data_IF_946110668767
#
_entry.id   IF_946110668767
#
_cell.length_a   1.000
_cell.length_b   1.000
_cell.length_c   1.000
_cell.angle_alpha   90.00
_cell.angle_beta   90.00
_cell.angle_gamma   90.00
#
_symmetry.space_group_name_H-M   'P 1'
#
loop_
_entity.id
_entity.type
_entity.pdbx_description
1 polymer ?
#
# COMPACT_ATOMS: atom_id res chain seq x y z
N UNK A 1 -58.02 37.26 -67.43
CA UNK A 1 -56.99 36.40 -66.99
C UNK A 1 -56.15 36.71 -65.37
N UNK A 2 -56.47 36.96 -64.31
CA UNK A 2 -56.30 37.83 -63.13
C UNK A 2 -55.27 36.98 -62.27
N UNK A 3 -54.48 38.24 -62.07
CA UNK A 3 -52.93 37.57 -61.33
C UNK A 3 -52.94 37.63 -59.90
N UNK A 4 -53.42 37.08 -58.71
CA UNK A 4 -53.96 37.76 -57.52
C UNK A 4 -51.99 37.58 -56.64
N UNK A 5 -51.75 38.92 -56.16
CA UNK A 5 -50.42 38.46 -55.34
C UNK A 5 -50.81 38.87 -54.21
N UNK A 6 -50.19 37.60 -53.42
CA UNK A 6 -50.67 37.18 -51.94
C UNK A 6 -49.23 38.09 -51.51
N UNK A 7 -49.49 39.08 -50.26
CA UNK A 7 -48.49 39.27 -49.97
C UNK A 7 -47.91 39.13 -48.78
N UNK A 8 -46.61 38.46 -48.58
CA UNK A 8 -46.28 37.54 -47.31
C UNK A 8 -45.85 38.64 -45.83
N UNK A 9 -46.22 38.82 -45.02
CA UNK A 9 -45.30 39.85 -43.88
C UNK A 9 -44.18 39.16 -43.66
N UNK A 10 -43.08 40.04 -43.49
CA UNK A 10 -41.96 39.75 -43.13
C UNK A 10 -41.82 39.52 -41.61
N UNK A 11 -41.66 38.58 -41.49
CA UNK A 11 -41.01 38.01 -40.15
C UNK A 11 -39.79 37.93 -39.58
N UNK A 12 -39.75 39.37 -38.86
CA UNK A 12 -38.25 39.67 -38.14
C UNK A 12 -38.44 38.21 -37.16
N UNK A 13 -37.51 38.00 -37.30
CA UNK A 13 -36.81 36.73 -36.70
C UNK A 13 -35.70 37.52 -35.64
N UNK A 14 -35.88 37.98 -34.33
CA UNK A 14 -35.13 38.07 -33.38
C UNK A 14 -34.35 37.04 -32.61
N UNK A 15 -33.39 37.02 -33.29
CA UNK A 15 -32.24 35.99 -32.77
C UNK A 15 -31.79 36.55 -31.27
N UNK A 16 -32.64 35.69 -29.65
CA UNK A 16 -32.02 36.45 -28.65
C UNK A 16 -30.76 35.21 -28.76
N UNK A 17 -29.46 35.85 -28.25
CA UNK A 17 -28.46 35.67 -28.37
C UNK A 17 -28.38 35.09 -26.89
N UNK A 18 -28.64 34.06 -25.96
CA UNK A 18 -28.64 33.68 -24.90
C UNK A 18 -26.90 33.55 -24.78
N UNK A 19 -26.13 34.12 -24.09
CA UNK A 19 -25.06 33.97 -23.64
C UNK A 19 -24.99 32.83 -22.57
N UNK A 20 -24.80 31.76 -22.97
CA UNK A 20 -24.68 30.64 -21.98
C UNK A 20 -23.53 31.05 -21.06
N UNK A 21 -23.29 31.80 -20.28
CA UNK A 21 -22.21 32.03 -19.71
C UNK A 21 -22.14 30.62 -19.13
N UNK A 22 -21.05 29.86 -19.72
CA UNK A 22 -20.37 28.50 -19.22
C UNK A 22 -19.66 28.63 -17.68
N UNK A 23 -20.45 28.70 -16.96
CA UNK A 23 -19.99 28.52 -15.39
C UNK A 23 -18.78 27.46 -15.42
N UNK A 24 -17.36 28.18 -15.57
CA UNK A 24 -16.74 26.92 -15.37
C UNK A 24 -16.72 26.19 -13.92
N UNK A 25 -16.64 24.99 -14.22
CA UNK A 25 -16.61 24.47 -12.82
C UNK A 25 -15.24 24.61 -11.86
N UNK A 26 -15.15 25.66 -11.51
CA UNK A 26 -13.81 25.86 -10.42
C UNK A 26 -13.59 24.19 -10.01
N UNK A 27 -12.77 23.44 -10.49
CA UNK A 27 -12.16 22.24 -9.49
C UNK A 27 -11.77 22.63 -8.60
N UNK A 28 -12.62 22.31 -7.15
CA UNK A 28 -12.46 22.41 -6.37
C UNK A 28 -10.67 22.48 -5.82
N UNK A 29 -9.90 23.20 -5.30
CA UNK A 29 -8.00 22.53 -5.03
C UNK A 29 -8.84 21.65 -3.86
N UNK A 30 -8.67 20.85 -4.33
CA UNK A 30 -7.95 19.28 -3.22
C UNK A 30 -7.12 19.34 -3.52
N UNK A 31 -5.66 20.11 -2.74
CA UNK A 31 -5.18 20.88 -2.26
C UNK A 31 -5.30 19.89 -0.95
N UNK A 32 -5.01 18.68 -0.57
CA UNK A 32 -5.01 18.59 1.21
C UNK A 32 -3.99 19.45 1.53
N UNK A 33 -4.81 20.40 2.29
CA UNK A 33 -4.32 21.92 3.49
C UNK A 33 -3.61 19.99 4.60
N UNK A 34 -2.69 20.16 4.41
CA UNK A 34 -1.89 19.30 5.84
C UNK A 34 -2.24 20.47 7.03
N UNK A 35 -3.85 19.97 8.15
CA UNK A 35 -3.52 20.67 8.74
C UNK A 35 -3.14 19.45 9.59
N UNK A 36 -2.64 20.64 11.03
CA UNK A 36 -1.57 19.75 11.89
C UNK A 36 -1.91 18.39 11.97
N UNK A 37 -1.62 17.40 11.92
CA UNK A 37 -1.66 16.18 12.44
C UNK A 37 -2.49 15.83 13.80
N UNK A 38 -4.03 15.25 13.19
CA UNK A 38 -4.95 15.45 14.15
C UNK A 38 -4.36 13.88 15.24
N UNK A 39 -4.32 13.58 16.05
CA UNK A 39 -4.21 12.51 17.02
C UNK A 39 -3.71 11.39 16.34
N UNK A 40 -2.16 11.56 16.28
CA UNK A 40 -1.40 10.34 15.99
C UNK A 40 -1.06 10.16 17.21
N UNK A 41 -1.25 8.89 17.98
CA UNK A 41 -1.11 8.60 18.86
C UNK A 41 0.26 7.62 19.04
N UNK A 42 0.48 6.92 17.57
CA UNK A 42 1.41 5.81 17.46
C UNK A 42 1.16 4.66 18.87
N UNK A 43 2.25 4.32 18.72
CA UNK A 43 2.25 3.05 19.99
C UNK A 43 3.47 3.00 20.91
N UNK A 44 3.14 2.98 22.38
CA UNK A 44 4.19 3.90 23.64
C UNK A 44 5.62 3.01 23.41
N UNK A 45 5.57 1.75 23.06
CA UNK A 45 6.52 1.18 22.40
C UNK A 45 7.00 0.13 21.86
N UNK A 46 7.34 0.19 20.69
CA UNK A 46 7.49 -0.61 19.70
C UNK A 46 7.84 -1.93 19.56
N UNK A 47 8.78 -2.34 20.80
CA UNK A 47 9.62 -3.54 21.33
C UNK A 47 8.33 -4.23 22.04
N UNK A 48 7.21 -3.33 22.73
CA UNK A 48 6.24 -4.56 23.64
C UNK A 48 5.30 -4.64 22.96
N UNK A 49 4.78 -3.55 21.75
CA UNK A 49 3.87 -3.82 21.37
C UNK A 49 3.96 -4.28 19.93
N UNK A 50 5.05 -5.41 19.23
CA UNK A 50 5.42 -5.72 17.89
C UNK A 50 6.32 -6.66 18.68
N UNK A 51 6.34 -7.23 20.22
CA UNK A 51 6.99 -8.12 19.98
C UNK A 51 6.42 -9.54 20.11
N UNK A 52 6.17 -10.26 19.10
CA UNK A 52 5.87 -11.39 18.89
C UNK A 52 6.57 -12.14 18.36
N UNK A 53 6.81 -13.33 19.51
CA UNK A 53 7.90 -14.88 19.50
C UNK A 53 7.79 -15.11 17.67
N UNK A 54 8.84 -15.50 17.80
CA UNK A 54 9.66 -16.18 16.29
C UNK A 54 8.82 -17.78 16.16
N UNK A 55 8.74 -18.38 17.06
CA UNK A 55 7.81 -19.81 16.96
C UNK A 55 6.80 -19.25 17.00
N UNK A 56 6.16 -18.33 17.30
CA UNK A 56 4.97 -18.17 16.97
C UNK A 56 4.35 -18.06 15.81
N UNK A 57 4.88 -16.72 15.01
CA UNK A 57 5.44 -16.74 13.66
C UNK A 57 5.44 -17.97 12.94
N UNK A 58 6.53 -18.58 13.24
CA UNK A 58 6.56 -19.75 12.65
C UNK A 58 5.41 -21.25 12.74
N UNK A 59 5.17 -21.05 13.85
CA UNK A 59 4.31 -22.31 13.83
C UNK A 59 2.58 -21.93 13.05
N UNK A 60 2.57 -20.59 12.96
CA UNK A 60 1.48 -20.42 12.03
C UNK A 60 1.85 -20.50 10.44
N UNK A 61 2.97 -20.14 10.39
CA UNK A 61 3.76 -20.30 9.02
C UNK A 61 3.64 -21.76 8.98
N UNK A 62 4.04 -22.55 9.12
CA UNK A 62 3.60 -24.27 9.48
C UNK A 62 2.19 -24.41 9.31
N UNK A 63 1.26 -24.00 9.75
CA UNK A 63 0.07 -24.79 9.52
C UNK A 63 -0.97 -24.02 8.55
N UNK A 64 -0.65 -22.63 7.78
CA UNK A 64 -1.29 -22.39 6.98
C UNK A 64 -0.43 -21.88 5.71
N UNK A 65 0.67 -22.27 5.28
CA UNK A 65 1.69 -22.23 4.42
C UNK A 65 1.61 -23.20 3.73
N UNK A 66 2.48 -22.90 2.69
CA UNK A 66 3.24 -23.86 1.79
C UNK A 66 4.29 -24.62 2.30
N UNK A 67 4.70 -25.90 1.97
CA UNK A 67 5.57 -26.41 2.33
C UNK A 67 7.27 -25.16 1.91
N UNK A 68 7.90 -25.40 2.10
CA UNK A 68 9.50 -24.77 1.93
C UNK A 68 9.74 -25.22 0.35
N UNK A 69 9.80 -24.34 -0.38
CA UNK A 69 10.41 -24.74 -1.77
C UNK A 69 12.20 -24.30 -1.83
N UNK A 70 12.66 -25.49 -2.81
CA UNK A 70 14.01 -25.30 -2.73
C UNK A 70 14.73 -24.09 -3.32
N UNK A 71 14.17 -23.76 -5.07
CA UNK A 71 14.91 -22.54 -5.68
C UNK A 71 13.49 -22.03 -6.15
N UNK A 72 14.06 -20.62 -6.50
CA UNK A 72 13.20 -19.50 -7.48
C UNK A 72 11.92 -20.42 -8.25
N UNK A 73 12.72 -21.04 -9.24
CA UNK A 73 11.85 -21.89 -10.05
C UNK A 73 10.52 -23.22 -9.91
N UNK A 74 11.07 -23.09 -8.53
CA UNK A 74 10.20 -24.01 -7.27
C UNK A 74 8.76 -23.12 -7.77
N UNK A 75 8.81 -21.59 -7.02
CA UNK A 75 7.49 -20.56 -6.83
C UNK A 75 6.83 -20.71 -8.24
N UNK A 76 7.13 -20.68 -9.54
CA UNK A 76 6.29 -20.59 -10.58
C UNK A 76 5.44 -21.48 -10.84
N UNK A 77 6.13 -23.03 -10.53
CA UNK A 77 5.09 -24.29 -10.45
C UNK A 77 3.59 -24.11 -9.19
N UNK A 78 3.72 -23.72 -8.54
CA UNK A 78 2.96 -23.11 -7.10
C UNK A 78 2.03 -22.21 -7.66
N UNK A 79 2.07 -21.96 -8.78
CA UNK A 79 0.91 -20.27 -8.84
C UNK A 79 -1.07 -20.62 -8.38
N UNK A 80 -1.29 -22.21 -8.41
CA UNK A 80 -1.90 -22.48 -8.08
C UNK A 80 -2.43 -21.78 -6.19
N UNK A 81 -1.60 -21.76 -5.76
CA UNK A 81 -1.39 -21.95 -4.12
C UNK A 81 -0.54 -20.15 -3.81
N UNK A 82 0.06 -19.43 -4.59
CA UNK A 82 0.79 -18.80 -4.28
C UNK A 82 0.15 -17.40 -5.07
N UNK A 83 -0.10 -16.35 -4.35
CA UNK A 83 0.05 -15.10 -5.02
C UNK A 83 0.79 -14.26 -5.61
N UNK A 84 0.95 -13.58 -6.72
CA UNK A 84 2.48 -12.81 -7.15
C UNK A 84 2.10 -11.59 -6.62
N UNK A 85 2.60 -10.78 -6.04
CA UNK A 85 2.37 -9.34 -5.81
C UNK A 85 3.82 -8.36 -6.31
N UNK A 86 2.72 -7.30 -6.46
CA UNK A 86 3.83 -6.27 -7.51
C UNK A 86 3.52 -4.82 -7.10
N UNK A 87 4.23 -3.43 -7.45
CA UNK A 87 4.00 -2.41 -6.45
C UNK A 87 2.84 -1.79 -7.74
N UNK A 88 1.47 -1.36 -6.42
CA UNK A 88 0.52 -1.01 -6.73
C UNK A 88 -0.12 -0.13 -6.31
N UNK A 89 -1.35 0.29 -6.08
CA UNK A 89 -1.61 1.74 -5.48
C UNK A 89 -1.64 1.40 -3.84
N UNK A 90 -1.84 0.24 -3.75
CA UNK A 90 -1.64 -0.27 -2.06
C UNK A 90 -0.09 0.47 -1.24
N UNK A 91 0.82 -0.35 -1.99
CA UNK A 91 2.32 -0.40 -1.22
C UNK A 91 3.36 -0.81 -3.21
N UNK A 92 4.10 -0.42 -2.27
CA UNK A 92 5.18 -0.32 -3.07
C UNK A 92 6.56 -1.97 -3.05
N UNK A 93 6.84 -2.64 -4.00
CA UNK A 93 7.45 -3.66 -3.81
C UNK A 93 9.09 -3.45 -4.24
N UNK A 94 9.64 -3.53 -3.35
CA UNK A 94 11.11 -3.03 -3.21
C UNK A 94 11.75 -4.25 -3.98
N UNK A 95 13.31 -4.16 -4.68
CA UNK A 95 13.97 -4.70 -5.14
C UNK A 95 14.49 -6.01 -4.16
N UNK A 96 13.56 -7.24 -5.48
CA UNK A 96 14.01 -8.39 -3.36
C UNK A 96 15.34 -8.81 -3.85
N UNK A 97 16.62 -8.83 -3.31
CA UNK A 97 17.63 -9.95 -3.23
C UNK A 97 17.47 -11.07 -2.76
N UNK A 98 17.12 -11.09 -1.59
CA UNK A 98 16.70 -12.54 -1.26
C UNK A 98 15.28 -12.84 -0.47
N UNK A 99 14.39 -12.77 -1.34
CA UNK A 99 13.20 -13.38 -1.13
C UNK A 99 12.56 -13.08 -2.82
N UNK A 100 11.64 -13.95 -3.29
CA UNK A 100 10.88 -13.46 -4.19
C UNK A 100 9.29 -13.11 -4.15
N UNK A 101 8.61 -12.23 -5.18
CA UNK A 101 7.31 -11.70 -4.84
C UNK A 101 6.18 -12.44 -4.85
N UNK A 102 6.26 -13.64 -4.02
CA UNK A 102 5.04 -13.93 -3.93
C UNK A 102 4.45 -14.44 -2.01
N UNK A 103 3.46 -14.64 -2.29
CA UNK A 103 2.53 -15.09 -0.76
C UNK A 103 1.01 -15.74 -1.21
N UNK A 104 0.59 -16.59 0.04
CA UNK A 104 -0.34 -17.44 -0.07
C UNK A 104 -1.57 -16.04 0.02
N UNK A 105 -3.03 -16.39 -0.85
CA UNK A 105 -3.91 -15.78 -0.99
C UNK A 105 -4.33 -14.81 0.53
N UNK A 106 -3.90 -15.78 1.67
CA UNK A 106 -4.87 -14.73 2.85
C UNK A 106 -3.40 -13.76 3.40
N UNK A 107 -2.26 -14.14 3.09
CA UNK A 107 -1.11 -13.15 3.72
C UNK A 107 -0.84 -11.76 2.56
N UNK A 108 -1.38 -11.89 0.82
CA UNK A 108 -1.40 -10.72 0.18
C UNK A 108 -3.04 -10.10 0.18
N UNK A 109 -3.73 -10.98 1.32
CA UNK A 109 -4.50 -9.88 1.10
C UNK A 109 -5.18 -9.23 2.54
N UNK A 110 -3.40 -9.77 3.22
CA UNK A 110 -3.40 -8.65 4.64
C UNK A 110 -2.78 -7.42 4.29
N UNK A 111 -1.51 -7.72 3.28
CA UNK A 111 -1.05 -7.05 2.85
C UNK A 111 -1.83 -5.51 2.07
N UNK A 112 -2.69 -6.12 1.09
CA UNK A 112 -3.53 -4.80 1.09
C UNK A 112 -4.30 -4.31 1.65
N UNK A 113 -4.87 -5.03 2.85
CA UNK A 113 -5.71 -4.45 4.25
C UNK A 113 -4.40 -3.59 5.04
N UNK A 114 -3.28 -3.69 4.99
CA UNK A 114 -2.35 -2.72 5.55
C UNK A 114 -2.04 -1.68 4.86
N UNK A 115 -2.26 -1.43 3.50
CA UNK A 115 -1.38 -1.00 2.51
C UNK A 115 -2.72 0.21 2.25
N UNK A 116 -4.25 -0.33 2.48
CA UNK A 116 -5.52 0.43 2.50
C UNK A 116 -5.64 1.50 4.10
N UNK A 117 -5.62 0.40 5.03
CA UNK A 117 -5.85 1.17 6.32
C UNK A 117 -4.72 2.24 6.18
N UNK A 118 -3.33 1.81 5.81
CA UNK A 118 -2.37 3.27 6.19
C UNK A 118 -2.68 4.39 4.92
N UNK A 119 -3.19 4.30 4.08
CA UNK A 119 -3.87 5.33 3.26
C UNK A 119 -5.25 6.27 3.52
N UNK A 120 -6.13 5.39 4.39
CA UNK A 120 -6.77 5.98 4.84
C UNK A 120 -6.53 6.60 6.27
N UNK A 121 -5.81 6.24 7.00
CA UNK A 121 -5.39 6.65 8.61
C UNK A 121 -4.44 7.82 7.93
N UNK A 122 -3.74 8.11 6.50
CA UNK A 122 -3.09 9.62 6.53
C UNK A 122 -4.00 10.91 5.71
N UNK A 123 -4.84 10.03 5.07
CA UNK A 123 -6.19 10.64 4.77
C UNK A 123 -7.06 11.09 6.21
N UNK A 124 -7.24 10.87 6.83
CA UNK A 124 -8.19 11.18 8.20
C UNK A 124 -7.60 11.65 9.00
N UNK A 125 -6.09 11.64 8.91
CA UNK A 125 -5.39 12.60 9.93
C UNK A 125 -4.56 13.86 9.14
N UNK A 126 -5.04 14.13 7.82
CA UNK A 126 -4.86 15.63 6.84
C UNK A 126 -3.29 14.82 6.42
N UNK A 127 -2.96 13.97 6.28
CA UNK A 127 -1.03 13.95 5.82
C UNK A 127 -1.17 13.64 3.93
N UNK A 128 -0.30 13.66 3.64
CA UNK A 128 -0.45 13.94 1.96
C UNK A 128 0.22 12.40 2.38
N UNK A 129 -0.31 11.19 1.20
CA UNK A 129 -0.26 9.66 0.85
C UNK A 129 0.81 9.48 0.56
N UNK A 130 1.39 8.24 1.20
CA UNK A 130 2.47 7.45 1.41
C UNK A 130 1.91 6.35 1.13
N UNK A 131 3.01 5.41 0.27
CA UNK A 131 2.61 3.65 0.17
C UNK A 131 3.65 2.87 1.41
N UNK A 132 3.20 1.88 1.60
CA UNK A 132 4.39 1.07 2.30
C UNK A 132 5.19 0.58 1.72
N UNK A 133 6.31 0.30 2.07
CA UNK A 133 7.49 -0.16 1.09
C UNK A 133 7.53 -1.81 1.42
N UNK A 134 7.22 -2.87 0.65
CA UNK A 134 7.51 -4.10 1.43
C UNK A 134 9.01 -4.46 1.06
N UNK A 135 10.01 -5.04 2.00
CA UNK A 135 11.59 -5.05 1.52
C UNK A 135 11.47 -6.95 1.39
N UNK A 136 10.99 -7.79 2.13
CA UNK A 136 10.70 -9.02 2.15
C UNK A 136 9.77 -9.79 1.51
N UNK A 137 9.26 -11.02 1.09
CA UNK A 137 8.65 -11.88 0.97
C UNK A 137 8.44 -13.93 0.92
N UNK A 138 8.08 -14.46 0.14
CA UNK A 138 9.00 -15.33 0.39
C UNK A 138 10.41 -15.99 0.28
N UNK A 139 11.12 -16.58 0.86
CA UNK A 139 12.39 -16.86 0.17
C UNK A 139 12.30 -18.48 0.09
N UNK A 140 13.16 -18.86 -0.62
CA UNK A 140 13.60 -19.75 -0.86
C UNK A 140 14.67 -20.97 -0.23
N UNK A 141 15.16 -22.16 -0.08
CA UNK A 141 15.99 -22.56 0.87
C UNK A 141 17.63 -22.13 0.05
N UNK A 142 17.48 -22.10 -1.31
CA UNK A 142 18.44 -21.42 -1.92
C UNK A 142 18.96 -19.96 -1.22
N UNK A 143 17.85 -19.06 -1.27
CA UNK A 143 17.87 -17.69 -0.50
C UNK A 143 18.48 -17.86 0.49
N UNK A 144 18.00 -18.40 1.52
CA UNK A 144 18.44 -18.79 3.23
C UNK A 144 20.20 -19.13 2.68
N UNK A 145 20.43 -19.88 2.07
CA UNK A 145 21.89 -20.38 1.98
C UNK A 145 22.81 -18.96 1.76
N UNK A 146 22.13 -18.27 0.62
CA UNK A 146 23.03 -17.03 -0.25
C UNK A 146 22.75 -15.76 0.76
N UNK A 147 21.92 -16.00 1.67
CA UNK A 147 21.59 -14.70 2.96
C UNK A 147 22.66 -15.77 3.88
N UNK A 148 22.51 -16.35 4.64
CA UNK A 148 23.52 -16.85 5.46
C UNK A 148 25.33 -17.17 5.16
N UNK A 149 25.39 -16.87 4.06
CA UNK A 149 27.35 -16.59 3.73
C UNK A 149 27.51 -14.73 4.01
N UNK A 150 26.37 -14.14 3.56
CA UNK A 150 26.52 -13.24 4.35
C UNK A 150 26.05 -12.69 5.57
N UNK A 151 25.15 -13.23 6.32
CA UNK A 151 24.92 -12.83 7.50
C UNK A 151 24.55 -13.96 8.41
N UNK A 152 25.64 -14.08 9.40
CA UNK A 152 25.30 -15.92 10.05
C UNK A 152 24.37 -15.75 11.06
N UNK A 153 24.03 -14.63 11.07
CA UNK A 153 22.65 -14.52 12.18
C UNK A 153 21.63 -14.67 11.30
N UNK A 154 20.92 -14.83 10.37
CA UNK A 154 19.77 -15.44 9.59
C UNK A 154 19.14 -16.81 9.83
N UNK A 155 18.31 -17.06 10.14
CA UNK A 155 17.42 -18.18 10.89
C UNK A 155 17.61 -19.16 9.77
N UNK A 156 18.05 -20.66 10.10
CA UNK A 156 17.78 -21.68 9.24
C UNK A 156 16.04 -21.86 9.07
N UNK A 157 15.29 -21.48 10.34
CA UNK A 157 13.99 -21.95 10.35
C UNK A 157 13.52 -20.19 10.13
N UNK A 158 12.85 -19.92 8.82
CA UNK A 158 12.02 -18.50 9.05
C UNK A 158 10.82 -19.06 8.49
N UNK A 159 10.08 -18.19 9.09
CA UNK A 159 8.75 -17.97 8.81
C UNK A 159 8.23 -17.14 7.24
N UNK A 160 9.30 -16.87 6.88
CA UNK A 160 9.24 -16.48 5.51
C UNK A 160 9.31 -17.59 4.24
N UNK A 161 10.02 -19.12 4.42
CA UNK A 161 9.75 -20.11 3.79
C UNK A 161 8.00 -20.77 3.47
N UNK A 162 6.97 -20.38 4.22
CA UNK A 162 6.01 -20.65 3.97
C UNK A 162 5.04 -19.76 3.10
N UNK A 163 5.09 -18.56 2.73
CA UNK A 163 4.62 -17.56 2.12
C UNK A 163 3.67 -16.96 2.73
N UNK A 164 4.06 -17.02 4.08
CA UNK A 164 2.73 -16.51 4.66
C UNK A 164 3.25 -15.31 5.62
N UNK A 165 4.48 -15.08 5.63
CA UNK A 165 4.98 -13.72 6.03
C UNK A 165 5.24 -12.66 5.10
N UNK A 166 5.54 -11.21 4.87
CA UNK A 166 6.63 -10.11 4.65
C UNK A 166 7.13 -9.25 5.64
N UNK A 167 8.12 -8.42 5.17
CA UNK A 167 9.09 -7.71 5.93
C UNK A 167 8.41 -6.21 5.43
N UNK A 168 7.60 -5.36 5.58
CA UNK A 168 7.86 -3.39 5.46
C UNK A 168 8.58 -2.81 6.12
N UNK A 169 8.96 -2.26 5.20
CA UNK A 169 9.86 -0.64 5.77
C UNK A 169 9.24 -0.07 6.95
N UNK A 170 10.14 0.57 7.97
CA UNK A 170 9.58 1.59 9.03
C UNK A 170 10.17 2.59 8.73
N UNK A 171 11.17 2.56 7.90
CA UNK A 171 12.26 3.80 7.86
C UNK A 171 12.37 4.63 6.61
N UNK A 172 11.87 3.90 5.70
CA UNK A 172 11.32 4.71 3.91
C UNK A 172 9.81 4.01 3.72
N UNK A 173 9.17 5.20 3.03
CA UNK A 173 7.73 5.21 2.59
C UNK A 173 7.88 5.56 1.04
N UNK A 174 7.12 4.90 0.23
CA UNK A 174 6.88 5.86 -1.24
C UNK A 174 6.02 7.16 -1.36
N UNK A 175 6.52 8.12 -1.34
CA UNK A 175 5.48 9.63 -1.57
C UNK A 175 4.64 9.31 -2.81
N UNK A 176 3.27 9.14 -2.91
CA UNK A 176 2.46 9.44 -3.85
C UNK A 176 2.45 10.55 -4.51
N UNK A 177 2.59 11.19 -5.92
CA UNK A 177 3.09 12.20 -6.48
C UNK A 177 1.83 12.88 -6.79
N UNK A 178 1.14 13.89 -6.87
CA UNK A 178 -0.26 14.47 -7.15
C UNK A 178 -0.20 14.06 -8.69
N UNK A 179 -1.51 13.36 -9.10
CA UNK A 179 -1.77 13.26 -10.45
C UNK A 179 -1.74 14.52 -11.60
N UNK A 180 -2.23 16.18 -10.89
CA UNK A 180 -1.78 17.15 -11.76
C UNK A 180 -0.36 17.54 -11.55
N UNK A 181 0.51 17.16 -10.90
CA UNK A 181 1.91 17.41 -10.88
C UNK A 181 2.21 18.53 -9.78
N UNK A 182 1.05 18.45 -8.81
CA UNK A 182 1.19 20.19 -8.14
C UNK A 182 2.37 19.68 -6.73
N UNK A 183 2.98 20.29 -6.48
CA UNK A 183 3.90 20.08 -5.54
C UNK A 183 3.47 19.46 -4.08
N UNK A 184 3.29 18.53 -3.34
CA UNK A 184 2.69 17.60 -1.80
C UNK A 184 4.40 17.93 -0.86
N UNK A 185 3.41 18.34 0.33
CA UNK A 185 4.42 18.90 1.63
C UNK A 185 4.62 17.26 1.91
N UNK A 186 6.01 17.09 2.22
CA UNK A 186 6.81 15.71 2.85
C UNK A 186 6.16 15.47 3.55
N UNK A 187 5.70 14.17 3.82
CA UNK A 187 5.33 14.01 5.47
C UNK A 187 6.76 13.03 5.88
N UNK A 188 7.39 13.55 7.33
CA UNK A 188 8.33 12.74 8.06
C UNK A 188 7.91 11.31 8.58
N UNK A 189 9.06 10.59 7.99
CA UNK A 189 9.05 9.04 8.24
C UNK A 189 9.45 8.36 9.76
N UNK A 190 9.62 9.47 10.21
CA UNK A 190 9.15 9.71 11.81
C UNK A 190 7.18 9.64 12.32
N UNK A 191 6.53 10.50 11.40
CA UNK A 191 5.57 10.45 11.51
C UNK A 191 4.43 9.46 10.86
N UNK A 192 5.10 9.05 9.21
CA UNK A 192 4.34 7.48 8.83
C UNK A 192 4.90 6.49 9.34
N UNK A 193 5.75 6.40 10.60
CA UNK A 193 6.08 5.23 11.11
C UNK A 193 5.33 5.00 12.35
N UNK A 194 5.03 6.46 12.96
CA UNK A 194 3.86 6.61 13.91
C UNK A 194 2.26 6.15 13.34
N UNK A 195 1.61 6.57 12.10
CA UNK A 195 0.61 6.51 11.76
C UNK A 195 0.35 4.91 11.18
N UNK A 196 1.76 4.52 10.62
CA UNK A 196 1.30 2.70 10.31
C UNK A 196 1.56 2.08 11.48
N UNK A 197 2.16 2.40 12.52
CA UNK A 197 2.28 1.83 13.90
C UNK A 197 0.87 1.36 14.74
N UNK A 198 -0.59 2.62 14.51
CA UNK A 198 -1.84 2.47 14.64
C UNK A 198 -2.50 1.38 14.14
N UNK A 199 -2.28 1.67 13.06
CA UNK A 199 -3.01 0.56 11.90
C UNK A 199 -2.23 -0.97 12.11
N UNK A 200 -1.07 -1.34 12.19
CA UNK A 200 -0.32 -2.16 12.87
C UNK A 200 -1.12 -2.97 14.00
N UNK A 201 -0.90 -2.22 14.71
CA UNK A 201 -1.20 -2.27 16.37
C UNK A 201 -3.23 -3.13 16.10
N UNK A 202 -3.71 -2.10 15.45
CA UNK A 202 -5.18 -2.64 15.30
C UNK A 202 -5.45 -3.47 14.31
N UNK A 203 -4.44 -4.08 14.08
CA UNK A 203 -4.75 -5.53 13.03
C UNK A 203 -4.60 -6.30 13.88
N UNK A 204 -3.26 -6.25 14.75
CA UNK A 204 -2.73 -7.06 16.00
C UNK A 204 -3.59 -7.21 16.97
N UNK A 205 -4.34 -6.39 17.43
CA UNK A 205 -4.98 -6.34 18.19
C UNK A 205 -7.12 -7.43 17.86
N UNK A 206 -7.17 -7.52 16.67
CA UNK A 206 -8.02 -7.92 15.55
C UNK A 206 -8.05 -9.21 15.65
N UNK A 207 -6.64 -9.97 16.14
CA UNK A 207 -6.00 -11.25 15.53
C UNK A 207 -5.63 -11.18 14.67
N UNK A 208 -5.53 -10.59 13.62
CA UNK A 208 -5.50 -10.66 12.00
C UNK A 208 -3.97 -10.94 11.84
N UNK A 209 -3.32 -11.13 12.54
CA UNK A 209 -1.78 -10.73 12.26
C UNK A 209 -0.90 -10.74 13.48
N UNK A 210 0.29 -11.76 13.46
CA UNK A 210 1.62 -11.44 14.35
C UNK A 210 2.34 -10.26 13.86
N UNK A 211 2.85 -9.76 14.41
CA UNK A 211 3.81 -8.23 14.32
C UNK A 211 5.03 -8.50 15.11
N UNK A 212 6.13 -8.29 14.56
CA UNK A 212 7.69 -8.20 15.06
C UNK A 212 8.28 -7.22 14.76
N UNK A 213 8.98 -5.96 15.71
CA UNK A 213 9.84 -5.03 15.34
C UNK A 213 11.11 -5.93 15.11
N UNK A 214 11.40 -4.96 14.05
CA UNK A 214 13.19 -5.70 14.15
C UNK A 214 14.22 -5.07 13.96
N UNK A 215 14.85 -3.54 14.53
CA UNK A 215 15.66 -2.65 14.72
C UNK A 215 16.49 -2.27 14.06
N UNK A 216 17.40 -3.40 14.03
CA UNK A 216 18.67 -3.89 13.10
C UNK A 216 18.60 -3.83 11.54
N UNK A 217 17.00 -4.30 11.16
CA UNK A 217 16.64 -4.21 9.69
C UNK A 217 15.80 -3.28 9.07
N UNK A 218 15.26 -2.27 10.02
CA UNK A 218 14.48 -1.60 9.79
C UNK A 218 12.88 -2.12 9.21
N UNK A 219 12.67 -3.31 9.56
CA UNK A 219 11.17 -4.03 9.23
C UNK A 219 10.30 -4.12 10.67
#
# INVERSE_FOLDING_TARGET
MQQVYSKLPLLFLAIIITSTSLAGCKKKDMSLKLNEPRNIKGVISYRRTFGDLNEAHLNIAQAIGIAPIASRKDAENMKEKLHHIETNDLYKVDSLTHSIPYLIPSAAQLLDTIGSNFLDSLTAKGLNPNKVIVTSVLRTQDDVKRLRRRNGNASANSAHFYGTTFDVSWKRFQKIEDEDGRPLQDVSADTLKLVLSEVLRDLRKAEKCYIKYELKQGC
#
